data_IF_438605281695
#
_entry.id   IF_438605281695
#
_cell.length_a   1.000
_cell.length_b   1.000
_cell.length_c   1.000
_cell.angle_alpha   90.00
_cell.angle_beta   90.00
_cell.angle_gamma   90.00
#
_symmetry.space_group_name_H-M   'P 1'
#
loop_
_entity.id
_entity.type
_entity.pdbx_description
1 polymer ?
#
# COMPACT_ATOMS: atom_id res chain seq x y z
N UNK A 1 -2.11 -0.34 -31.33
CA UNK A 1 -1.89 -0.85 -29.62
C UNK A 1 -1.67 -2.21 -30.00
N UNK A 2 -0.43 -2.31 -29.80
CA UNK A 2 0.52 -3.69 -29.88
C UNK A 2 0.01 -4.22 -28.33
N UNK A 3 -0.47 -5.01 -28.38
CA UNK A 3 -0.79 -6.29 -26.71
C UNK A 3 0.11 -6.80 -25.93
N UNK A 4 0.97 -5.80 -25.38
CA UNK A 4 2.38 -6.53 -24.67
C UNK A 4 1.60 -7.82 -24.08
N UNK A 5 2.43 -8.54 -23.75
CA UNK A 5 2.02 -10.38 -23.08
C UNK A 5 1.95 -9.83 -21.86
N UNK A 6 3.22 -9.00 -21.55
CA UNK A 6 2.52 -8.23 -20.04
C UNK A 6 1.27 -8.08 -19.71
N UNK A 7 0.67 -7.22 -20.37
CA UNK A 7 -0.68 -6.11 -20.51
C UNK A 7 -1.85 -7.05 -20.31
N UNK A 8 -1.41 -8.38 -21.08
CA UNK A 8 -2.06 -9.58 -21.03
C UNK A 8 -2.10 -9.93 -20.07
N UNK A 9 -0.91 -10.39 -19.26
CA UNK A 9 -1.06 -10.95 -18.12
C UNK A 9 -1.45 -9.97 -16.96
N UNK A 10 -1.17 -9.08 -16.91
CA UNK A 10 -1.39 -7.78 -15.55
C UNK A 10 -3.40 -7.97 -16.04
N UNK A 11 -3.75 -7.71 -17.22
CA UNK A 11 -5.70 -7.75 -17.31
C UNK A 11 -5.90 -9.04 -16.94
N UNK A 12 -5.08 -10.30 -17.28
CA UNK A 12 -6.19 -11.93 -16.88
C UNK A 12 -5.42 -11.57 -14.87
N UNK A 13 -4.49 -11.28 -14.53
CA UNK A 13 -4.56 -11.22 -13.24
C UNK A 13 -5.42 -10.03 -13.01
N UNK A 14 -5.86 -9.13 -12.75
CA UNK A 14 -6.70 -8.50 -12.36
C UNK A 14 -8.13 -8.87 -12.74
N UNK A 15 -8.52 -9.19 -13.42
CA UNK A 15 -10.31 -9.80 -13.81
C UNK A 15 -9.93 -11.12 -12.61
N UNK A 16 -9.39 -11.96 -13.10
CA UNK A 16 -9.10 -13.59 -11.81
C UNK A 16 -9.13 -13.01 -10.82
N UNK A 17 -8.21 -12.08 -10.08
CA UNK A 17 -8.30 -11.36 -8.55
C UNK A 17 -9.59 -10.86 -8.40
N UNK A 18 -9.91 -10.21 -8.94
CA UNK A 18 -11.96 -9.49 -8.81
C UNK A 18 -12.71 -10.28 -8.69
N UNK A 19 -12.60 -11.58 -9.35
CA UNK A 19 -13.22 -13.00 -9.48
C UNK A 19 -13.36 -13.55 -7.99
N UNK A 20 -11.99 -13.70 -7.82
CA UNK A 20 -11.39 -14.67 -6.69
C UNK A 20 -12.19 -13.75 -5.19
N UNK A 21 -11.96 -12.57 -5.35
CA UNK A 21 -12.13 -11.52 -4.31
C UNK A 21 -13.73 -11.27 -4.14
N UNK A 22 -14.71 -11.51 -5.54
CA UNK A 22 -16.04 -11.59 -5.03
C UNK A 22 -17.01 -13.18 -4.43
N UNK A 23 -16.28 -13.95 -5.23
CA UNK A 23 -16.24 -15.38 -4.67
C UNK A 23 -15.89 -15.44 -3.08
N UNK A 24 -14.93 -14.69 -2.39
CA UNK A 24 -14.39 -14.53 -1.03
C UNK A 24 -16.16 -14.32 -0.60
N UNK A 25 -16.64 -13.56 -0.95
CA UNK A 25 -17.70 -12.91 -0.09
C UNK A 25 -19.08 -14.05 0.35
N UNK A 26 -19.05 -15.08 -0.02
CA UNK A 26 -19.68 -16.62 -0.30
C UNK A 26 -18.94 -17.37 0.97
N UNK A 27 -19.32 -17.92 2.24
CA UNK A 27 -18.91 -19.08 2.71
C UNK A 27 -18.50 -20.32 2.10
N UNK A 28 -19.70 -20.11 0.80
CA UNK A 28 -19.57 -21.95 0.15
C UNK A 28 -18.63 -21.68 -1.08
N UNK A 29 -18.36 -20.28 -1.56
CA UNK A 29 -17.30 -20.08 -2.76
C UNK A 29 -16.04 -19.97 -2.28
N UNK A 30 -15.79 -19.17 -1.24
CA UNK A 30 -14.47 -19.09 -0.25
C UNK A 30 -13.14 -19.64 -0.61
N UNK A 31 -13.19 -20.79 -0.67
CA UNK A 31 -12.27 -21.28 -1.01
C UNK A 31 -11.44 -21.54 -2.32
N UNK A 32 -12.88 -21.50 -3.11
CA UNK A 32 -11.91 -21.30 -4.17
C UNK A 32 -12.07 -20.10 -4.87
N UNK A 33 -12.68 -18.93 -4.57
CA UNK A 33 -12.65 -17.46 -4.56
C UNK A 33 -10.78 -17.72 -4.17
N UNK A 34 -10.23 -17.70 -2.98
CA UNK A 34 -8.82 -17.49 -2.89
C UNK A 34 -8.01 -18.30 -3.93
N UNK A 35 -8.11 -19.56 -4.28
CA UNK A 35 -7.63 -19.69 -5.30
C UNK A 35 -7.35 -19.53 -6.67
N UNK A 36 -8.50 -18.51 -6.78
CA UNK A 36 -8.63 -18.35 -8.22
C UNK A 36 -7.77 -17.04 -8.21
N UNK A 37 -7.66 -16.38 -6.72
CA UNK A 37 -7.41 -15.04 -6.76
C UNK A 37 -5.91 -15.29 -6.79
N UNK A 38 -5.20 -16.32 -5.43
CA UNK A 38 -3.69 -17.14 -6.15
C UNK A 38 -3.67 -16.94 -7.08
N UNK A 39 -4.16 -17.62 -8.35
CA UNK A 39 -3.90 -18.16 -9.60
C UNK A 39 -3.56 -16.76 -9.83
N UNK A 40 -4.30 -15.39 -10.05
CA UNK A 40 -4.32 -14.31 -10.95
C UNK A 40 -3.01 -13.47 -10.37
N UNK A 41 -3.04 -13.70 -8.99
CA UNK A 41 -1.74 -13.00 -8.84
C UNK A 41 -0.52 -13.41 -9.13
N UNK A 42 -0.24 -14.97 -9.23
CA UNK A 42 0.74 -16.12 -9.85
C UNK A 42 1.25 -15.21 -11.03
N UNK A 43 -0.07 -15.26 -12.21
CA UNK A 43 0.39 -15.19 -13.49
C UNK A 43 0.52 -13.80 -13.42
N UNK A 44 0.28 -12.51 -12.63
CA UNK A 44 0.97 -11.24 -12.65
C UNK A 44 2.28 -11.26 -12.25
N UNK A 45 2.40 -11.84 -11.20
CA UNK A 45 3.73 -12.24 -10.40
C UNK A 45 5.33 -12.39 -11.52
N UNK A 46 4.60 -13.62 -12.00
CA UNK A 46 5.41 -14.59 -13.36
C UNK A 46 5.80 -13.42 -14.76
N UNK A 47 4.30 -12.80 -15.06
CA UNK A 47 4.32 -11.73 -16.13
C UNK A 47 5.22 -10.95 -15.84
N UNK A 48 5.35 -10.37 -14.33
CA UNK A 48 6.23 -9.09 -14.08
C UNK A 48 8.09 -9.43 -14.27
N UNK A 49 7.66 -10.45 -13.55
CA UNK A 49 9.21 -10.78 -13.73
C UNK A 49 9.99 -11.24 -14.61
N UNK A 50 9.58 -11.64 -15.35
CA UNK A 50 9.89 -12.47 -17.06
C UNK A 50 9.57 -11.39 -18.06
N UNK A 51 8.94 -10.66 -18.09
CA UNK A 51 8.40 -10.03 -19.42
C UNK A 51 8.42 -8.44 -19.02
N UNK A 52 8.68 -7.71 -17.40
CA UNK A 52 8.92 -6.49 -17.66
C UNK A 52 10.06 -5.80 -18.52
N UNK A 53 10.39 -5.13 -19.17
CA UNK A 53 11.61 -4.65 -19.54
C UNK A 53 11.18 -2.89 -19.46
N UNK A 54 12.31 -2.38 -18.40
CA UNK A 54 12.32 -0.70 -18.53
C UNK A 54 13.43 -0.44 -19.64
N UNK A 55 13.10 0.77 -20.47
CA UNK A 55 14.15 0.90 -21.87
C UNK A 55 14.44 0.35 -22.43
N UNK A 56 14.18 -1.07 -22.29
CA UNK A 56 14.96 -2.05 -22.96
C UNK A 56 15.61 -2.93 -22.18
N UNK A 57 15.84 -2.94 -21.01
CA UNK A 57 16.59 -3.66 -20.12
C UNK A 57 15.52 -4.18 -18.81
N UNK A 58 15.90 -5.44 -18.96
CA UNK A 58 15.34 -6.28 -18.17
C UNK A 58 15.45 -6.63 -16.68
N UNK A 59 14.82 -6.73 -15.75
CA UNK A 59 14.84 -6.58 -14.17
C UNK A 59 16.09 -7.40 -14.16
N UNK A 60 17.36 -6.63 -13.55
CA UNK A 60 18.59 -7.47 -13.38
C UNK A 60 18.79 -7.76 -11.81
N UNK A 61 18.02 -7.76 -11.35
CA UNK A 61 17.94 -7.73 -9.44
C UNK A 61 17.29 -9.32 -9.11
N UNK A 62 17.59 -10.46 -9.84
CA UNK A 62 16.91 -11.97 -9.18
C UNK A 62 17.15 -12.43 -8.66
N UNK A 63 18.31 -12.51 -8.10
CA UNK A 63 18.75 -12.72 -6.33
C UNK A 63 17.74 -12.10 -5.36
N UNK A 64 17.52 -10.81 -5.62
CA UNK A 64 17.11 -10.08 -4.37
C UNK A 64 15.61 -10.16 -4.19
N UNK A 65 14.64 -10.37 -6.10
CA UNK A 65 13.33 -10.54 -5.90
C UNK A 65 13.09 -11.88 -5.30
N UNK A 66 13.77 -13.08 -5.57
CA UNK A 66 13.34 -14.99 -5.29
C UNK A 66 14.13 -14.73 -3.97
N UNK A 67 14.79 -14.22 -3.28
CA UNK A 67 14.99 -14.25 -1.80
C UNK A 67 13.81 -13.46 -0.99
N UNK A 68 13.18 -12.43 -1.79
CA UNK A 68 12.37 -11.79 -1.16
C UNK A 68 11.14 -12.73 -1.04
N UNK A 69 11.02 -12.68 -1.97
CA UNK A 69 9.98 -13.94 -2.51
C UNK A 69 10.14 -15.30 -1.68
N UNK A 70 10.76 -15.87 -1.13
CA UNK A 70 11.12 -17.03 -0.20
C UNK A 70 10.95 -16.56 0.94
N UNK A 71 11.62 -15.65 1.98
CA UNK A 71 11.00 -15.06 2.85
C UNK A 71 9.81 -14.61 3.33
N UNK A 72 9.24 -14.32 2.42
CA UNK A 72 7.73 -13.68 2.08
C UNK A 72 6.94 -14.88 2.26
N UNK A 73 6.94 -15.95 1.54
CA UNK A 73 6.50 -17.23 1.31
C UNK A 73 6.24 -18.06 2.57
N UNK A 74 7.51 -18.25 3.31
CA UNK A 74 8.05 -18.92 3.96
C UNK A 74 6.96 -18.07 5.57
N UNK A 75 7.39 -16.68 6.02
CA UNK A 75 6.65 -15.93 6.64
C UNK A 75 4.90 -15.66 6.85
N UNK A 76 4.33 -15.79 5.36
CA UNK A 76 3.46 -15.65 4.99
C UNK A 76 2.63 -17.18 5.21
N UNK A 77 3.05 -18.48 4.96
CA UNK A 77 2.76 -19.44 5.41
C UNK A 77 3.10 -20.01 6.53
N UNK A 78 3.76 -19.85 7.30
CA UNK A 78 3.77 -19.99 8.83
C UNK A 78 2.92 -19.07 9.65
N UNK A 79 2.47 -17.95 8.98
CA UNK A 79 1.70 -17.34 10.08
C UNK A 79 -0.01 -17.97 9.66
N UNK A 80 -0.08 -17.61 8.62
CA UNK A 80 -1.67 -18.82 7.88
C UNK A 80 -1.46 -19.56 8.34
N UNK A 81 -0.88 -20.90 8.74
CA UNK A 81 -0.85 -22.29 9.40
C UNK A 81 -0.98 -21.93 11.01
N UNK A 82 -0.74 -21.01 11.80
CA UNK A 82 -0.85 -20.58 13.14
C UNK A 82 -2.01 -19.72 13.49
N UNK A 83 -2.60 -19.47 12.56
CA UNK A 83 -3.48 -17.94 12.98
C UNK A 83 -5.06 -19.30 13.47
N UNK A 84 -5.42 -18.98 14.58
CA UNK A 84 -6.89 -19.46 15.02
C UNK A 84 -8.22 -18.51 14.04
N UNK A 85 -9.45 -19.55 13.59
CA UNK A 85 -10.40 -18.50 13.10
C UNK A 85 -10.72 -16.84 13.59
N UNK A 86 -10.67 -17.17 15.29
CA UNK A 86 -10.82 -16.10 15.80
C UNK A 86 -9.89 -15.16 15.65
N UNK A 87 -8.79 -15.27 15.21
CA UNK A 87 -7.83 -14.12 14.84
C UNK A 87 -7.81 -13.60 13.27
N UNK A 88 -8.46 -14.11 12.76
CA UNK A 88 -8.64 -13.75 10.99
C UNK A 88 -9.18 -12.06 10.55
N UNK A 89 -9.67 -11.70 11.53
CA UNK A 89 -9.81 -9.93 11.63
C UNK A 89 -8.48 -9.19 11.73
N UNK A 90 -7.57 -9.70 12.86
CA UNK A 90 -6.09 -9.38 13.13
C UNK A 90 -5.13 -9.89 11.92
N UNK A 91 -5.06 -10.70 11.22
CA UNK A 91 -4.54 -11.15 10.29
C UNK A 91 -5.04 -10.34 8.74
N UNK A 92 -6.10 -9.94 8.43
CA UNK A 92 -6.70 -9.45 7.79
C UNK A 92 -6.19 -7.56 7.59
N UNK A 93 -6.25 -7.21 8.80
CA UNK A 93 -6.03 -5.86 8.85
C UNK A 93 -4.06 -5.56 8.94
N UNK A 94 -3.17 -6.56 9.78
CA UNK A 94 -1.95 -7.28 9.15
C UNK A 94 -1.58 -7.24 8.05
N UNK A 95 -1.82 -7.74 6.73
CA UNK A 95 -1.80 -7.93 5.31
C UNK A 95 -1.98 -6.32 4.59
N UNK A 96 -3.42 -5.90 4.99
CA UNK A 96 -3.71 -5.03 4.36
C UNK A 96 -2.88 -4.03 4.98
N UNK A 97 -2.48 -3.44 6.19
CA UNK A 97 -1.40 -2.66 6.37
C UNK A 97 0.27 -3.19 5.43
N UNK A 98 0.29 -4.23 5.43
CA UNK A 98 1.84 -4.65 4.67
C UNK A 98 1.84 -4.12 3.43
N UNK A 99 0.65 -4.29 2.57
CA UNK A 99 0.11 -3.37 1.33
C UNK A 99 0.24 -2.08 0.81
N UNK A 100 -0.26 -1.39 2.15
CA UNK A 100 -0.07 0.42 2.61
C UNK A 100 1.65 0.73 2.41
N UNK A 101 1.85 -0.31 3.52
CA UNK A 101 3.66 -0.05 3.88
C UNK A 101 4.50 -0.44 2.20
N UNK A 102 3.96 -1.39 1.34
CA UNK A 102 4.48 -1.28 0.00
C UNK A 102 4.54 -0.02 -0.68
N UNK A 103 2.99 -0.10 -0.96
CA UNK A 103 2.76 1.10 -1.76
C UNK A 103 3.48 2.36 -1.16
N UNK A 104 3.51 3.04 0.13
CA UNK A 104 4.48 3.70 0.20
C UNK A 104 6.13 4.03 0.09
N UNK A 105 6.55 3.13 0.29
CA UNK A 105 8.64 2.15 -0.09
C UNK A 105 7.72 2.77 -1.42
N UNK A 106 7.28 2.32 -2.37
CA UNK A 106 7.40 2.46 -3.33
C UNK A 106 7.24 3.78 -4.29
N UNK A 107 6.63 4.66 -3.64
CA UNK A 107 6.49 5.92 -3.83
C UNK A 107 7.73 7.15 -3.40
N UNK A 108 8.38 6.13 -2.13
CA UNK A 108 9.50 6.94 -1.48
C UNK A 108 10.91 6.44 -2.25
N UNK A 109 10.72 5.41 -2.98
CA UNK A 109 11.96 5.59 -4.33
C UNK A 109 11.67 5.37 -5.34
N UNK A 110 10.46 5.83 -5.73
CA UNK A 110 10.18 6.56 -6.71
C UNK A 110 10.30 7.92 -6.92
N UNK A 111 10.04 8.58 -5.63
CA UNK A 111 10.20 9.96 -5.53
C UNK A 111 11.84 10.48 -5.85
N UNK A 112 12.88 10.10 -5.06
CA UNK A 112 14.00 9.61 -4.97
C UNK A 112 14.31 9.65 -6.10
N UNK A 113 14.48 8.74 -6.80
CA UNK A 113 14.78 8.63 -8.20
C UNK A 113 14.96 10.15 -8.69
N UNK A 114 13.42 10.23 -8.88
CA UNK A 114 13.07 11.73 -9.49
C UNK A 114 14.08 12.80 -9.55
N UNK A 115 14.10 12.98 -7.74
CA UNK A 115 15.64 13.91 -6.65
C UNK A 115 16.46 13.56 -7.23
N UNK A 116 17.11 12.45 -7.50
CA UNK A 116 18.64 12.18 -7.99
C UNK A 116 19.24 12.07 -9.38
N UNK A 117 18.18 12.14 -9.97
CA UNK A 117 18.20 12.03 -11.53
C UNK A 117 18.24 13.09 -12.05
N UNK A 118 18.18 14.40 -11.15
CA UNK A 118 17.95 16.24 -11.80
C UNK A 118 16.08 16.29 -12.48
N UNK A 119 15.57 14.82 -12.80
CA UNK A 119 14.53 15.66 -13.55
C UNK A 119 13.56 15.78 -12.09
N UNK A 120 13.46 16.00 -11.13
CA UNK A 120 12.43 16.58 -10.36
C UNK A 120 11.97 17.95 -10.86
N UNK A 121 12.68 18.45 -11.04
CA UNK A 121 12.04 19.93 -11.89
C UNK A 121 11.07 20.07 -13.40
N UNK A 122 12.10 18.92 -13.99
CA UNK A 122 11.11 18.46 -15.20
C UNK A 122 10.26 17.36 -15.40
N UNK A 123 10.08 16.64 -14.16
CA UNK A 123 9.16 15.57 -13.99
C UNK A 123 7.62 16.54 -14.16
N UNK A 124 6.91 15.68 -14.69
CA UNK A 124 5.46 15.39 -15.38
C UNK A 124 4.88 15.64 -13.94
N UNK A 125 3.62 16.77 -13.83
CA UNK A 125 2.53 16.94 -13.13
C UNK A 125 1.82 15.57 -12.54
N UNK A 126 1.73 14.98 -13.55
CA UNK A 126 1.29 13.62 -13.38
C UNK A 126 1.83 12.54 -12.66
N UNK A 127 2.96 12.39 -12.64
CA UNK A 127 3.92 11.76 -12.41
C UNK A 127 4.08 11.97 -10.89
N UNK A 128 4.50 13.10 -10.01
CA UNK A 128 4.61 14.04 -9.20
C UNK A 128 2.73 13.50 -7.94
N UNK A 129 2.32 13.47 -9.09
CA UNK A 129 0.45 13.56 -8.19
C UNK A 129 0.31 11.85 -8.13
N UNK A 130 0.93 11.17 -8.84
CA UNK A 130 0.88 9.37 -8.33
C UNK A 130 1.48 9.42 -7.42
N UNK A 131 2.69 9.64 -7.48
CA UNK A 131 3.63 9.37 -6.29
C UNK A 131 3.26 9.93 -5.02
N UNK A 132 2.73 11.10 -4.91
CA UNK A 132 2.44 12.12 -3.60
C UNK A 132 0.80 11.36 -3.25
N UNK A 133 -0.18 10.90 -4.52
CA UNK A 133 -1.37 10.04 -3.89
C UNK A 133 -0.98 8.48 -3.39
N UNK A 134 0.24 7.91 -4.11
CA UNK A 134 0.43 6.44 -3.46
C UNK A 134 1.24 6.85 -2.38
N UNK A 135 1.49 7.53 -1.90
CA UNK A 135 2.44 7.87 -0.79
C UNK A 135 1.62 8.17 0.46
N UNK A 136 0.87 8.92 0.03
CA UNK A 136 -1.12 9.35 1.02
C UNK A 136 -1.60 8.25 1.46
N UNK A 137 -1.81 7.70 0.57
CA UNK A 137 -2.88 6.02 0.28
C UNK A 137 -2.16 5.51 1.29
N UNK A 138 -0.98 5.33 0.90
CA UNK A 138 -0.10 3.64 1.13
C UNK A 138 0.10 4.04 2.63
N UNK A 139 0.56 5.20 3.35
CA UNK A 139 0.62 5.55 4.42
C UNK A 139 -0.70 5.50 5.06
N UNK A 140 -1.62 5.68 5.19
CA UNK A 140 -3.03 5.89 5.58
C UNK A 140 -3.03 4.11 5.74
N UNK A 141 -3.62 3.32 4.62
CA UNK A 141 -3.55 2.38 4.85
C UNK A 141 -2.77 1.47 5.64
N UNK A 142 -1.34 1.83 5.78
CA UNK A 142 -0.31 1.17 6.75
C UNK A 142 -0.48 1.54 8.46
N UNK A 143 -0.73 2.80 8.34
CA UNK A 143 -1.01 3.30 9.78
C UNK A 143 -2.10 2.77 10.63
N UNK A 144 -3.27 2.80 9.85
CA UNK A 144 -4.72 2.35 10.17
C UNK A 144 -4.66 1.03 10.84
N UNK A 145 -4.09 0.23 9.34
CA UNK A 145 -4.41 -1.13 9.69
C UNK A 145 -3.53 -1.87 11.00
N UNK A 146 -2.46 -1.09 11.34
CA UNK A 146 -1.22 -1.32 12.19
C UNK A 146 -2.34 -1.31 13.64
N UNK A 147 -3.05 0.02 13.47
CA UNK A 147 -3.61 0.39 14.61
C UNK A 147 -4.83 -0.92 14.81
N UNK A 148 -5.21 -1.15 13.83
CA UNK A 148 -6.51 -1.75 14.26
C UNK A 148 -6.28 -3.14 14.76
N UNK A 149 -5.22 -3.66 13.93
CA UNK A 149 -4.39 -4.98 14.62
C UNK A 149 -4.28 -4.77 15.85
N UNK A 150 -3.57 -3.98 16.43
CA UNK A 150 -2.95 -3.16 17.39
C UNK A 150 -4.02 -3.76 18.53
N UNK A 151 -5.37 -3.23 17.87
CA UNK A 151 -6.69 -3.19 19.13
C UNK A 151 -7.38 -4.15 18.97
N UNK A 152 -7.26 -5.25 17.93
CA UNK A 152 -7.67 -6.43 17.95
C UNK A 152 -7.05 -7.34 18.52
N UNK A 153 -6.04 -7.22 18.63
CA UNK A 153 -5.07 -8.32 19.40
C UNK A 153 -5.14 -7.88 21.06
N UNK A 154 -5.88 -6.88 21.53
CA UNK A 154 -5.87 -5.97 22.56
C UNK A 154 -4.59 -5.27 23.27
N UNK A 155 -3.65 -5.27 22.53
CA UNK A 155 -2.23 -4.49 22.75
C UNK A 155 -2.43 -3.00 23.02
N UNK A 156 -3.48 -2.26 22.22
CA UNK A 156 -3.68 -0.99 22.45
C UNK A 156 -5.26 -0.82 22.92
N UNK A 157 -5.10 0.00 23.97
CA UNK A 157 -6.53 0.41 24.72
C UNK A 157 -6.94 1.19 23.93
N UNK A 158 -8.15 1.83 23.79
CA UNK A 158 -8.73 2.96 23.23
C UNK A 158 -8.70 3.95 23.51
N UNK A 159 -8.02 5.43 23.20
CA UNK A 159 -7.53 6.37 23.67
C UNK A 159 -8.60 7.50 22.71
N UNK A 160 -9.33 7.89 23.52
CA UNK A 160 -10.31 9.04 22.43
C UNK A 160 -10.49 10.35 23.62
N UNK A 161 -9.68 11.62 23.02
CA UNK A 161 -9.96 12.32 23.68
C UNK A 161 -11.07 13.80 23.21
N UNK A 162 -11.76 14.69 23.77
CA UNK A 162 -12.47 15.52 23.17
C UNK A 162 -11.76 16.61 22.29
N UNK A 163 -12.20 17.21 21.09
CA UNK A 163 -11.36 17.34 20.13
C UNK A 163 -10.36 16.80 18.77
N UNK A 164 -10.30 15.12 19.08
CA UNK A 164 -9.45 14.69 18.27
C UNK A 164 -9.66 14.80 16.62
N UNK A 165 -10.96 14.34 16.37
CA UNK A 165 -11.64 14.85 15.57
C UNK A 165 -10.81 16.17 14.64
N UNK A 166 -10.93 17.18 15.20
CA UNK A 166 -11.02 18.37 14.56
C UNK A 166 -9.53 18.38 14.10
N UNK A 167 -8.42 17.91 14.89
CA UNK A 167 -7.06 17.60 15.00
C UNK A 167 -6.88 16.76 13.80
N UNK A 168 -7.38 15.58 13.72
CA UNK A 168 -7.33 15.12 12.80
C UNK A 168 -7.97 15.60 11.07
N UNK A 169 -8.62 16.55 11.48
CA UNK A 169 -9.19 17.39 9.86
C UNK A 169 -8.35 18.07 9.47
N UNK A 170 -7.43 18.76 10.63
CA UNK A 170 -6.55 19.69 10.39
C UNK A 170 -4.95 18.95 9.82
N UNK A 171 -4.98 17.95 9.88
CA UNK A 171 -4.01 17.22 9.93
C UNK A 171 -3.95 16.81 8.59
N UNK A 172 -5.29 16.36 8.14
CA UNK A 172 -5.72 16.00 6.35
C UNK A 172 -5.48 17.51 6.09
N UNK A 173 -6.11 18.44 5.71
CA UNK A 173 -5.33 19.44 5.02
C UNK A 173 -4.35 20.00 4.91
N UNK A 174 -3.30 20.27 6.52
CA UNK A 174 -2.35 20.44 6.26
C UNK A 174 -1.48 19.30 5.01
N UNK A 175 -1.53 18.00 5.36
CA UNK A 175 -0.76 17.47 4.12
C UNK A 175 -1.44 17.15 3.19
N UNK A 176 -2.83 17.65 2.36
CA UNK A 176 -3.18 17.85 1.22
C UNK A 176 -2.19 19.22 0.74
N UNK A 177 -2.59 20.15 1.91
CA UNK A 177 -1.78 21.19 0.91
C UNK A 177 -0.13 21.18 0.78
N UNK A 178 0.46 20.68 1.88
CA UNK A 178 1.95 20.13 1.51
C UNK A 178 2.31 19.40 0.52
N UNK A 179 1.05 18.23 -0.24
CA UNK A 179 1.54 17.85 -1.11
C UNK A 179 0.89 18.37 -2.93
N UNK A 180 -0.27 19.06 -2.42
CA UNK A 180 -0.55 20.13 -3.37
C UNK A 180 0.90 21.39 -3.72
N UNK A 181 1.51 21.82 -2.47
CA UNK A 181 2.73 22.79 -2.99
C UNK A 181 3.94 21.83 -3.26
N UNK A 182 3.92 20.89 -3.08
CA UNK A 182 5.37 20.05 -3.86
C UNK A 182 4.52 20.05 -5.37
N UNK A 183 3.32 19.46 -5.72
CA UNK A 183 3.20 19.48 -7.47
C UNK A 183 3.18 20.75 -7.91
N UNK A 184 2.42 21.91 -7.12
CA UNK A 184 2.27 22.77 -8.06
C UNK A 184 3.89 24.11 -8.15
N UNK A 185 4.19 24.22 -7.17
CA UNK A 185 5.67 25.06 -6.45
C UNK A 185 6.67 24.57 -6.89
N UNK A 186 6.56 23.10 -6.44
CA UNK A 186 8.58 22.56 -6.90
C UNK A 186 8.93 23.10 -6.32
N UNK A 187 9.51 23.49 -4.93
CA UNK A 187 10.16 24.04 -3.65
C UNK A 187 11.16 23.07 -3.77
N UNK A 188 12.38 24.34 -3.45
CA UNK A 188 14.03 23.84 -3.47
C UNK A 188 14.29 22.39 -2.38
N UNK A 189 13.12 22.86 -1.38
CA UNK A 189 13.19 21.74 -0.08
C UNK A 189 12.07 20.84 -0.48
N UNK A 190 12.20 20.31 -1.87
CA UNK A 190 10.79 18.94 -2.55
C UNK A 190 11.23 17.86 -1.59
N UNK A 191 12.44 17.44 -1.40
CA UNK A 191 11.92 16.59 -0.26
C UNK A 191 12.26 16.79 1.10
N UNK A 192 12.03 17.50 1.88
CA UNK A 192 11.74 17.91 3.05
C UNK A 192 10.39 18.07 2.99
N UNK A 193 9.35 18.69 2.06
CA UNK A 193 7.74 18.63 2.40
C UNK A 193 7.61 17.20 1.83
N UNK A 194 8.21 16.43 1.01
CA UNK A 194 7.95 15.11 1.09
C UNK A 194 7.80 14.44 1.84
N UNK A 195 9.09 14.18 3.09
CA UNK A 195 9.21 13.81 4.47
C UNK A 195 7.87 14.29 5.42
N UNK A 196 7.94 15.50 5.28
CA UNK A 196 6.84 15.86 6.32
C UNK A 196 5.70 15.49 5.95
N UNK A 197 5.09 15.01 4.87
CA UNK A 197 3.87 14.59 4.44
C UNK A 197 4.20 13.39 5.00
N UNK A 198 5.01 12.28 4.99
CA UNK A 198 5.05 10.84 5.63
C UNK A 198 5.27 10.80 7.41
N UNK A 199 5.73 11.82 7.53
CA UNK A 199 5.62 11.90 9.36
C UNK A 199 4.18 12.23 9.85
N UNK A 200 3.19 13.71 8.93
CA UNK A 200 2.42 13.98 9.49
C UNK A 200 1.45 12.78 9.21
N UNK A 201 1.40 12.11 8.18
CA UNK A 201 0.37 10.84 7.84
C UNK A 201 0.64 10.21 9.06
N UNK A 202 1.70 9.30 9.18
CA UNK A 202 2.08 8.06 10.33
C UNK A 202 1.22 8.65 11.41
N UNK A 203 1.21 9.76 11.64
CA UNK A 203 0.89 10.25 13.50
C UNK A 203 -1.09 10.76 12.96
N UNK A 204 -1.50 10.86 12.29
CA UNK A 204 -2.99 11.16 11.98
C UNK A 204 -3.51 9.83 12.41
N UNK A 205 -3.76 8.81 11.62
CA UNK A 205 -4.24 7.48 12.02
C UNK A 205 -4.05 6.92 13.86
N UNK A 206 -3.13 7.58 14.40
CA UNK A 206 -2.91 7.13 15.53
C UNK A 206 -4.28 7.64 16.27
N UNK A 207 -5.23 8.66 15.78
CA UNK A 207 -6.22 9.27 16.54
C UNK A 207 -7.15 8.87 15.52
N UNK A 208 -7.29 8.70 14.59
CA UNK A 208 -8.44 8.86 14.33
C UNK A 208 -9.77 7.68 14.17
N UNK A 209 -8.81 5.88 14.52
CA UNK A 209 -9.47 4.70 14.39
C UNK A 209 -10.34 5.03 16.05
N UNK A 210 -9.77 6.00 16.90
CA UNK A 210 -10.36 6.10 18.24
C UNK A 210 -11.37 6.78 18.66
N UNK A 211 -11.74 7.47 17.69
CA UNK A 211 -12.98 8.45 17.96
C UNK A 211 -14.42 7.54 16.97
N UNK A 212 -14.38 6.22 16.94
CA UNK A 212 -15.40 5.81 15.50
C UNK A 212 -16.11 4.85 16.75
N UNK A 213 -15.62 4.52 17.89
CA UNK A 213 -16.32 3.93 18.81
C UNK A 213 -17.11 4.33 20.24
N UNK A 214 -17.24 5.46 19.98
CA UNK A 214 -18.35 6.01 21.05
C UNK A 214 -19.45 6.97 20.04
N UNK A 215 -19.85 6.37 19.45
CA UNK A 215 -21.46 6.18 18.52
C UNK A 215 -22.45 4.86 18.48
N UNK A 216 -21.88 3.88 19.38
CA UNK A 216 -22.75 2.88 20.19
C UNK A 216 -23.52 3.05 21.54
#
# INVERSE_FOLDING_TARGET
MELNLLVLCYLIGSVTFIMGLKMLSNPASARNGNLVAAVGMFIAIVGTIFLYEENGQKLGNYAWIFSALAIGTVAGTLMAKRVQMTAMPEMVSLFNGMGGACAALISVIEFRHLAHTGDASQANQTSLLIIMLGLIIGSVSFAGSMIAWGKLNGKIKDFAFKGQHIINIILLLLTLLLAANNIINRPAQMELFFYAVVVLRSEEHTSELQSRVDIS
#
